data_IF_255286238222
#
_entry.id   IF_255286238222
#
_cell.length_a   1.000
_cell.length_b   1.000
_cell.length_c   1.000
_cell.angle_alpha   90.00
_cell.angle_beta   90.00
_cell.angle_gamma   90.00
#
_symmetry.space_group_name_H-M   'P 1'
#
loop_
_entity.id
_entity.type
_entity.pdbx_description
1 polymer ?
#
# COMPACT_ATOMS: atom_id res chain seq x y z
N UNK A 1 5.00 -12.20 -19.28
CA UNK A 1 4.66 -11.97 -17.86
C UNK A 1 5.08 -10.96 -17.42
N UNK A 2 4.71 -10.32 -16.04
CA UNK A 2 4.90 -9.24 -15.59
C UNK A 2 5.36 -9.29 -13.85
N UNK A 3 6.44 -9.04 -13.19
CA UNK A 3 6.73 -9.90 -11.69
C UNK A 3 6.83 -8.78 -11.03
N UNK A 4 6.72 -8.67 -9.86
CA UNK A 4 6.97 -7.20 -8.70
C UNK A 4 7.80 -7.56 -7.41
N UNK A 5 9.00 -6.85 -7.23
CA UNK A 5 9.76 -7.36 -5.74
C UNK A 5 10.39 -6.07 -5.80
N UNK A 6 10.40 -6.04 -4.02
CA UNK A 6 11.01 -5.21 -3.38
C UNK A 6 12.47 -5.25 -3.47
N UNK A 7 12.96 -3.47 -3.74
CA UNK A 7 14.48 -3.70 -3.86
C UNK A 7 15.02 -2.81 -3.01
N UNK A 8 15.59 -2.23 -2.44
CA UNK A 8 16.63 -1.62 -1.39
C UNK A 8 16.08 -0.44 -1.41
N UNK A 9 16.12 -0.14 -2.46
CA UNK A 9 15.90 1.85 -3.12
C UNK A 9 14.13 1.54 -3.42
N UNK A 10 12.80 1.01 -3.60
CA UNK A 10 11.87 0.77 -4.15
C UNK A 10 11.13 -0.64 -4.53
N UNK A 11 10.62 -0.67 -5.75
CA UNK A 11 9.69 -1.87 -6.05
C UNK A 11 10.45 -1.86 -7.93
N UNK A 12 10.97 -2.62 -8.19
CA UNK A 12 11.31 -3.54 -9.47
C UNK A 12 10.55 -4.10 -10.02
N UNK A 13 10.04 -3.89 -11.06
CA UNK A 13 9.08 -4.21 -12.25
C UNK A 13 10.15 -5.24 -13.21
N UNK A 14 9.38 -6.22 -13.41
CA UNK A 14 10.12 -7.55 -14.64
C UNK A 14 9.24 -7.76 -15.56
N UNK A 15 9.43 -7.37 -16.75
CA UNK A 15 8.39 -7.98 -17.57
C UNK A 15 9.57 -8.85 -18.65
N UNK A 16 8.90 -10.00 -18.87
CA UNK A 16 9.78 -10.97 -19.45
C UNK A 16 8.49 -11.39 -20.78
N UNK A 17 9.21 -12.28 -21.75
CA UNK A 17 8.91 -12.40 -22.81
C UNK A 17 9.48 -13.62 -23.58
N UNK A 18 8.62 -14.96 -23.61
CA UNK A 18 9.66 -16.03 -23.16
C UNK A 18 9.40 -16.52 -24.67
N UNK A 19 10.48 -16.45 -26.01
CA UNK A 19 9.93 -17.04 -27.37
C UNK A 19 9.63 -18.43 -27.53
N UNK A 20 9.71 -19.12 -28.33
CA UNK A 20 9.41 -20.68 -28.66
C UNK A 20 10.52 -21.18 -28.78
N UNK A 21 11.85 -20.33 -29.65
CA UNK A 21 12.84 -20.64 -30.37
C UNK A 21 13.68 -19.31 -29.88
N UNK A 22 14.52 -18.79 -30.34
CA UNK A 22 15.22 -17.34 -30.11
C UNK A 22 14.19 -16.42 -30.42
N UNK A 23 14.64 -15.01 -29.84
CA UNK A 23 13.37 -14.11 -30.28
C UNK A 23 13.91 -13.28 -31.62
N UNK A 24 13.21 -13.20 -32.37
CA UNK A 24 13.99 -12.24 -33.42
C UNK A 24 14.24 -10.67 -32.90
N UNK A 25 15.67 -10.22 -34.11
CA UNK A 25 16.24 -9.21 -33.36
C UNK A 25 14.80 -8.09 -32.93
N UNK A 26 13.89 -8.40 -34.09
CA UNK A 26 12.82 -6.77 -34.37
C UNK A 26 11.76 -7.16 -32.99
N UNK A 27 12.23 -7.62 -32.06
CA UNK A 27 11.42 -7.96 -30.79
C UNK A 27 11.79 -7.02 -29.55
N UNK A 28 10.82 -5.88 -29.30
CA UNK A 28 11.72 -5.20 -28.04
C UNK A 28 10.69 -5.02 -27.05
N UNK A 29 10.66 -4.96 -25.74
CA UNK A 29 10.18 -4.77 -24.49
C UNK A 29 10.18 -3.08 -24.09
N UNK A 30 8.97 -2.32 -23.81
CA UNK A 30 8.75 -1.01 -24.01
C UNK A 30 7.87 -1.00 -22.62
N UNK A 31 8.23 -0.06 -21.65
CA UNK A 31 7.22 0.22 -20.51
C UNK A 31 6.55 1.90 -20.41
N UNK A 32 5.42 1.93 -20.30
CA UNK A 32 4.82 2.83 -20.05
C UNK A 32 3.50 2.68 -18.77
N UNK A 33 3.37 4.06 -18.21
CA UNK A 33 2.79 4.28 -17.13
C UNK A 33 2.63 5.78 -16.83
N UNK A 34 1.73 6.15 -15.59
CA UNK A 34 1.24 7.50 -15.30
C UNK A 34 2.11 8.31 -14.56
N UNK A 35 3.52 7.66 -13.74
CA UNK A 35 3.91 7.93 -13.00
C UNK A 35 5.36 8.09 -13.77
N UNK A 36 6.00 9.02 -13.81
CA UNK A 36 7.42 8.30 -14.53
C UNK A 36 8.74 9.13 -13.81
N UNK A 37 8.66 9.59 -12.30
CA UNK A 37 9.65 10.52 -11.46
C UNK A 37 10.36 8.93 -11.22
N UNK A 38 11.60 9.26 -11.41
CA UNK A 38 13.04 8.57 -10.85
C UNK A 38 12.77 6.81 -11.40
N UNK A 39 12.33 6.67 -12.60
CA UNK A 39 12.13 5.30 -13.85
C UNK A 39 13.52 4.84 -13.85
N UNK A 40 14.36 4.04 -13.96
CA UNK A 40 15.03 3.47 -14.68
C UNK A 40 15.05 2.02 -15.07
N UNK A 41 14.56 1.98 -16.54
CA UNK A 41 14.81 0.88 -16.88
C UNK A 41 16.13 0.45 -17.68
N UNK A 42 15.45 -1.57 -17.77
CA UNK A 42 16.87 -1.56 -18.56
C UNK A 42 16.51 -3.48 -18.94
N UNK A 43 17.03 -3.40 -20.54
CA UNK A 43 16.79 -4.42 -21.06
C UNK A 43 17.77 -5.40 -21.59
N UNK A 44 17.29 -6.81 -21.32
CA UNK A 44 18.64 -7.63 -21.78
C UNK A 44 18.36 -8.90 -22.29
N UNK A 45 18.71 -9.37 -23.00
CA UNK A 45 18.49 -10.95 -23.54
C UNK A 45 19.06 -11.65 -22.78
N UNK A 46 18.15 -13.13 -22.92
CA UNK A 46 19.13 -14.18 -22.40
C UNK A 46 18.41 -15.57 -22.60
N UNK A 47 19.23 -16.27 -23.64
CA UNK A 47 18.96 -17.17 -24.26
C UNK A 47 17.48 -16.89 -25.31
N UNK A 48 16.39 -17.71 -24.98
CA UNK A 48 15.34 -17.54 -25.84
C UNK A 48 14.13 -16.22 -25.38
N UNK A 49 14.58 -15.68 -24.21
CA UNK A 49 14.29 -14.85 -23.14
C UNK A 49 14.18 -13.33 -23.59
N UNK A 50 13.31 -12.03 -23.91
CA UNK A 50 13.71 -10.59 -23.15
C UNK A 50 12.85 -10.28 -22.22
N UNK A 51 13.80 -9.58 -21.55
CA UNK A 51 13.58 -9.24 -20.35
C UNK A 51 13.69 -7.83 -20.25
N UNK A 52 13.03 -6.99 -19.42
CA UNK A 52 12.71 -5.66 -19.19
C UNK A 52 12.57 -5.10 -18.13
N UNK A 53 13.23 -4.92 -17.31
CA UNK A 53 13.59 -4.33 -15.67
C UNK A 53 13.31 -2.69 -16.21
N UNK A 54 11.82 -2.53 -14.16
CA UNK A 54 11.63 -1.11 -14.49
C UNK A 54 11.65 -0.73 -13.06
N UNK A 55 13.01 -0.27 -12.25
CA UNK A 55 12.98 0.31 -10.73
C UNK A 55 12.35 1.85 -10.45
N UNK A 56 11.21 1.64 -9.33
CA UNK A 56 10.78 2.88 -8.57
C UNK A 56 11.05 2.94 -8.09
N UNK A 57 11.69 4.47 -7.75
CA UNK A 57 12.34 4.88 -6.25
C UNK A 57 11.13 4.81 -5.23
N UNK A 58 9.92 5.02 -5.27
CA UNK A 58 9.19 5.28 -4.96
C UNK A 58 7.85 4.30 -5.10
N UNK A 59 7.54 3.98 -4.30
CA UNK A 59 6.06 2.85 -4.11
C UNK A 59 5.32 3.22 -4.85
N UNK A 60 4.62 2.91 -5.42
CA UNK A 60 3.85 2.78 -6.41
C UNK A 60 1.81 2.82 -5.69
N UNK A 61 1.44 4.56 -6.24
CA UNK A 61 0.00 4.18 -5.85
C UNK A 61 -0.97 3.21 -6.46
N UNK A 62 -2.31 2.91 -5.42
CA UNK A 62 -3.36 2.10 -6.38
C UNK A 62 -3.73 2.32 -7.56
N UNK A 63 -3.66 3.51 -7.55
CA UNK A 63 -4.10 4.52 -9.06
C UNK A 63 -3.23 4.34 -10.18
N UNK A 64 -1.94 4.16 -9.48
CA UNK A 64 -0.90 4.43 -10.64
C UNK A 64 -0.93 2.91 -12.02
N UNK A 65 -0.67 2.83 -13.15
CA UNK A 65 -0.78 1.90 -13.97
C UNK A 65 0.28 1.83 -14.62
N UNK A 66 0.76 0.38 -14.65
CA UNK A 66 2.33 0.02 -15.35
C UNK A 66 1.82 -0.80 -16.72
N UNK A 67 2.24 -0.42 -17.93
CA UNK A 67 2.38 -1.43 -18.87
C UNK A 67 3.55 -1.96 -19.53
N UNK A 68 3.82 -3.31 -20.04
CA UNK A 68 4.87 -3.68 -20.56
C UNK A 68 4.04 -4.08 -21.91
N UNK A 69 4.88 -3.30 -23.05
CA UNK A 69 4.72 -3.72 -24.22
C UNK A 69 5.74 -4.56 -25.03
N UNK A 70 5.00 -5.31 -25.83
CA UNK A 70 5.84 -6.44 -26.63
C UNK A 70 5.62 -5.05 -28.28
N UNK A 71 6.81 -4.48 -28.55
CA UNK A 71 7.00 -4.22 -29.76
C UNK A 71 7.39 -5.12 -31.03
N UNK A 72 7.24 -4.73 -32.18
CA UNK A 72 8.09 -5.28 -33.40
C UNK A 72 8.21 -4.55 -34.45
N UNK A 73 9.32 -4.05 -35.10
CA UNK A 73 9.15 -3.01 -35.99
C UNK A 73 8.36 -1.76 -35.48
N UNK A 74 8.04 -1.11 -34.28
CA UNK A 74 7.63 -0.28 -34.20
C UNK A 74 6.42 -0.48 -33.50
N UNK A 75 5.69 -1.23 -34.13
CA UNK A 75 4.29 -1.45 -33.58
C UNK A 75 4.18 -2.60 -32.80
N UNK A 76 3.11 -2.23 -31.39
CA UNK A 76 2.94 -2.68 -30.48
C UNK A 76 2.35 -4.71 -30.68
N UNK A 77 2.88 -5.38 -30.57
CA UNK A 77 1.83 -6.70 -30.47
C UNK A 77 1.09 -7.56 -29.68
N UNK A 78 1.85 -7.06 -28.55
CA UNK A 78 1.38 -7.71 -27.33
C UNK A 78 1.62 -6.61 -26.02
N UNK A 79 0.39 -6.46 -25.02
CA UNK A 79 0.34 -5.92 -23.92
C UNK A 79 0.01 -6.34 -22.71
N UNK A 80 0.97 -6.41 -21.77
CA UNK A 80 0.69 -6.62 -19.88
C UNK A 80 0.67 -5.47 -19.17
N UNK A 81 -0.60 -5.37 -18.59
CA UNK A 81 -0.84 -4.46 -17.61
C UNK A 81 -0.14 -5.09 -16.39
N UNK A 82 0.11 -4.02 -14.95
CA UNK A 82 0.67 -4.41 -14.15
C UNK A 82 0.35 -2.96 -13.23
N UNK A 83 -0.39 -3.72 -11.84
CA UNK A 83 -1.53 -2.93 -11.14
C UNK A 83 -1.15 -3.62 -9.59
N UNK A 84 -0.80 -2.00 -8.88
CA UNK A 84 -0.84 -2.74 -7.22
C UNK A 84 -1.97 -3.16 -6.41
N UNK A 85 -2.20 -4.62 -6.49
CA UNK A 85 -3.53 -4.94 -5.29
C UNK A 85 -3.48 -4.22 -4.21
N UNK A 86 -4.50 -2.92 -4.18
CA UNK A 86 -4.42 -1.74 -3.47
C UNK A 86 -5.54 -2.40 -2.41
N UNK A 87 -5.89 -3.73 -2.16
CA UNK A 87 -7.13 -4.42 -1.31
C UNK A 87 -6.43 -4.23 -0.38
N UNK A 88 -5.14 -4.93 -0.09
CA UNK A 88 -4.55 -5.27 1.21
C UNK A 88 -3.91 -4.00 2.10
N UNK A 89 -3.75 -3.15 1.18
CA UNK A 89 -3.10 -1.71 1.83
C UNK A 89 -4.39 -1.20 2.21
N UNK A 90 -5.90 -0.92 1.70
CA UNK A 90 -6.70 -0.14 2.21
C UNK A 90 -7.67 -0.98 3.36
N UNK A 91 -7.59 -2.62 3.29
CA UNK A 91 -7.71 -3.14 4.42
C UNK A 91 -7.20 -2.85 5.84
N UNK A 92 -5.32 -2.63 5.76
CA UNK A 92 -4.97 -2.23 6.38
C UNK A 92 -5.04 -0.92 7.46
N UNK A 93 -5.36 0.54 6.24
CA UNK A 93 -5.22 1.47 6.40
C UNK A 93 -7.18 1.52 7.66
N UNK A 94 -7.79 1.14 6.83
CA UNK A 94 -9.48 1.02 7.49
C UNK A 94 -8.85 0.27 8.94
N UNK A 95 -8.26 -1.08 9.50
CA UNK A 95 -8.17 -1.42 10.39
C UNK A 95 -7.55 -0.94 11.47
N UNK A 96 -6.24 0.55 10.83
CA UNK A 96 -5.98 1.08 11.63
C UNK A 96 -6.62 2.13 12.45
N UNK A 97 -7.35 2.56 11.74
CA UNK A 97 -8.44 3.60 11.79
C UNK A 97 -9.39 3.53 12.97
N UNK A 98 -9.93 1.84 12.49
CA UNK A 98 -11.01 1.66 13.70
C UNK A 98 -10.57 1.14 15.21
N UNK A 99 -9.19 0.64 15.28
CA UNK A 99 -8.52 0.60 16.26
C UNK A 99 -8.23 2.05 16.91
N UNK A 100 -7.57 3.00 16.49
CA UNK A 100 -7.58 4.11 17.10
C UNK A 100 -9.36 5.10 17.38
N UNK A 101 -10.23 4.63 16.34
CA UNK A 101 -11.55 5.34 17.27
C UNK A 101 -12.06 4.22 18.31
N UNK A 102 -11.70 3.24 18.37
CA UNK A 102 -12.07 1.86 19.72
C UNK A 102 -11.39 2.13 20.64
N UNK A 103 -10.11 2.78 20.81
CA UNK A 103 -9.10 3.34 21.14
C UNK A 103 -9.49 4.67 22.09
N UNK A 104 -9.88 5.60 21.47
CA UNK A 104 -10.56 6.79 21.56
C UNK A 104 -11.65 6.85 22.44
N UNK A 105 -12.77 5.73 22.13
CA UNK A 105 -14.10 5.66 22.62
C UNK A 105 -13.78 4.94 23.80
N UNK A 106 -12.97 4.39 24.19
CA UNK A 106 -12.89 3.46 25.18
C UNK A 106 -11.91 4.58 26.57
N UNK A 107 -11.37 5.46 26.17
CA UNK A 107 -10.30 6.38 26.96
C UNK A 107 -11.17 7.43 27.26
N UNK A 108 -12.09 8.00 26.55
CA UNK A 108 -13.17 9.26 26.66
C UNK A 108 -14.07 8.75 27.86
N UNK A 109 -14.48 7.17 27.33
CA UNK A 109 -15.46 6.56 28.32
C UNK A 109 -14.80 6.38 29.90
N UNK A 110 -13.95 5.99 29.60
CA UNK A 110 -13.15 5.96 31.38
C UNK A 110 -13.03 7.22 32.10
N UNK A 111 -12.38 8.56 31.06
CA UNK A 111 -11.68 9.59 32.07
C UNK A 111 -12.97 10.14 32.22
N UNK A 112 -14.16 9.69 31.69
CA UNK A 112 -15.68 10.93 32.05
C UNK A 112 -16.46 9.87 32.90
N UNK A 113 -16.49 8.62 33.12
CA UNK A 113 -16.94 7.49 34.32
C UNK A 113 -16.02 7.84 35.55
N UNK A 114 -14.51 8.25 35.67
CA UNK A 114 -13.76 8.33 36.09
C UNK A 114 -14.05 10.07 36.67
N UNK A 115 -14.11 10.68 36.09
CA UNK A 115 -14.66 12.01 36.77
C UNK A 115 -15.73 12.49 37.18
N UNK A 116 -17.03 11.40 37.04
CA UNK A 116 -17.78 11.49 37.52
C UNK A 116 -18.08 10.45 38.92
N UNK A 117 -16.96 9.68 38.80
CA UNK A 117 -17.07 9.26 40.18
C UNK A 117 -16.44 10.07 41.23
N UNK A 118 -15.17 10.93 40.99
CA UNK A 118 -14.25 12.20 41.67
C UNK A 118 -15.98 13.53 42.30
N UNK A 119 -16.55 13.58 41.42
CA UNK A 119 -17.61 14.70 41.59
C UNK A 119 -18.35 13.69 42.68
N UNK A 120 -19.03 12.16 42.58
CA UNK A 120 -19.81 11.39 43.51
C UNK A 120 -19.04 11.22 44.86
N UNK A 121 -17.88 11.49 44.76
CA UNK A 121 -17.50 11.21 46.13
C UNK A 121 -17.12 12.46 46.72
N UNK A 122 -17.26 13.97 46.35
CA UNK A 122 -17.15 15.35 46.04
C UNK A 122 -18.18 15.26 47.23
N UNK A 123 -19.45 15.23 46.70
CA UNK A 123 -20.58 15.49 47.18
C UNK A 123 -21.52 14.16 48.40
N UNK A 124 -20.89 13.33 48.97
CA UNK A 124 -20.76 12.77 50.08
C UNK A 124 -20.46 12.89 51.22
N UNK A 125 -19.98 14.13 51.55
CA UNK A 125 -19.06 14.14 52.61
C UNK A 125 -20.09 15.59 53.17
N UNK A 126 -21.58 15.84 52.79
CA UNK A 126 -22.30 16.91 53.28
C UNK A 126 -23.77 16.40 53.74
N UNK A 127 -23.86 14.98 54.14
CA UNK A 127 -25.21 15.20 55.19
C UNK A 127 -25.22 13.75 56.01
N UNK A 128 -25.89 14.28 57.30
CA UNK A 128 -26.01 13.74 58.31
C UNK A 128 -24.63 13.69 59.65
N UNK A 129 -24.79 13.87 61.13
CA UNK A 129 -25.62 13.76 61.48
C UNK A 129 -26.14 14.83 62.16
N UNK A 130 -27.19 15.01 62.67
CA UNK A 130 -27.80 15.86 63.88
C UNK A 130 -29.07 15.12 64.47
N UNK A 131 -28.80 15.12 66.13
CA UNK A 131 -29.43 14.31 67.15
C UNK A 131 -28.52 13.20 67.44
N UNK A 132 -28.33 12.96 68.62
CA UNK A 132 -29.18 13.68 70.05
C UNK A 132 -28.04 13.41 70.86
N UNK A 133 -28.28 14.57 71.68
CA UNK A 133 -27.34 14.22 73.79
C UNK A 133 -28.88 14.77 74.39
N UNK A 134 -28.88 13.83 75.34
CA UNK A 134 -29.95 14.13 76.70
C UNK A 134 -29.74 15.36 77.77
#
# INVERSE_FOLDING_TARGET
DVTAESASAGVKLTCVLTCAEQCEENFNLSWSGTSREGWQSRSMTVNKTLISMMLLTVWPQSSDEFICSVKREGSTMALKEWHTDGSLQTLIRLCVHLVLLMGAAAGGLYTHMKWKQRKAAGTGSGQRYHLNSC
#
